data_IF_364241760976
#
_entry.id   IF_364241760976
#
_cell.length_a   1.000
_cell.length_b   1.000
_cell.length_c   1.000
_cell.angle_alpha   90.00
_cell.angle_beta   90.00
_cell.angle_gamma   90.00
#
_symmetry.space_group_name_H-M   'P 1'
#
loop_
_entity.id
_entity.type
_entity.pdbx_description
1 polymer ?
#
# COMPACT_ATOMS: atom_id res chain seq x y z
N UNK A 1 -8.14 48.04 -25.14
CA UNK A 1 -6.97 47.33 -24.63
C UNK A 1 -6.13 47.89 -24.03
N UNK A 2 -5.18 47.99 -22.81
CA UNK A 2 -4.16 48.74 -22.44
C UNK A 2 -3.43 48.08 -22.17
N UNK A 3 -2.42 48.37 -23.63
CA UNK A 3 -0.83 48.07 -24.06
C UNK A 3 0.21 47.91 -22.76
N UNK A 4 0.12 49.10 -21.92
CA UNK A 4 1.23 48.95 -20.65
C UNK A 4 1.21 47.95 -19.91
N UNK A 5 -0.46 47.66 -19.23
CA UNK A 5 -1.00 46.46 -18.27
C UNK A 5 -0.99 45.22 -18.98
N UNK A 6 -1.40 44.64 -20.23
CA UNK A 6 -0.87 43.46 -20.96
C UNK A 6 0.83 43.21 -20.48
N UNK A 7 1.45 43.95 -20.98
CA UNK A 7 3.09 44.08 -20.77
C UNK A 7 3.45 43.61 -19.36
N UNK A 8 2.85 44.23 -18.96
CA UNK A 8 3.23 44.37 -17.02
C UNK A 8 2.72 43.01 -16.46
N UNK A 9 1.14 42.55 -16.68
CA UNK A 9 0.92 41.47 -16.67
C UNK A 9 1.79 40.16 -17.35
N UNK A 10 2.09 40.01 -18.49
CA UNK A 10 2.62 39.01 -19.31
C UNK A 10 4.50 39.37 -18.48
N UNK A 11 4.93 39.90 -18.51
CA UNK A 11 5.86 39.94 -17.50
C UNK A 11 6.47 39.57 -15.90
N UNK A 12 5.51 39.89 -15.69
CA UNK A 12 5.17 39.18 -14.19
C UNK A 12 4.78 37.65 -14.03
N UNK A 13 3.74 37.46 -14.89
CA UNK A 13 3.82 36.56 -15.09
C UNK A 13 4.76 34.98 -15.31
N UNK A 14 5.50 35.11 -16.62
CA UNK A 14 6.61 34.94 -17.04
C UNK A 14 7.78 34.97 -15.98
N UNK A 15 7.93 36.09 -15.11
CA UNK A 15 8.68 35.76 -14.15
C UNK A 15 8.43 35.13 -13.33
N UNK A 16 7.07 34.47 -12.69
CA UNK A 16 6.59 33.95 -11.82
C UNK A 16 6.96 32.15 -11.79
N UNK A 17 6.40 32.32 -13.73
CA UNK A 17 6.64 30.72 -13.83
C UNK A 17 8.39 30.80 -14.00
N UNK A 18 9.04 31.09 -14.26
CA UNK A 18 10.62 31.04 -14.50
C UNK A 18 11.10 31.21 -13.56
N UNK A 19 10.72 31.45 -12.47
CA UNK A 19 11.08 31.11 -11.24
C UNK A 19 11.02 29.64 -10.21
N UNK A 20 9.97 28.95 -11.07
CA UNK A 20 9.42 27.82 -10.68
C UNK A 20 8.04 27.83 -9.41
N UNK A 21 7.38 29.22 -9.61
CA UNK A 21 5.61 29.73 -9.01
C UNK A 21 4.67 28.37 -9.29
N UNK A 22 5.62 27.46 -10.94
CA UNK A 22 4.66 26.20 -11.22
C UNK A 22 5.15 25.21 -11.05
N UNK A 23 5.85 24.83 -10.15
CA UNK A 23 6.66 23.49 -9.87
C UNK A 23 5.60 21.82 -9.89
N UNK A 24 6.39 21.22 -11.01
CA UNK A 24 5.65 20.12 -11.46
C UNK A 24 5.90 18.99 -10.40
N UNK A 25 5.57 19.16 -9.25
CA UNK A 25 5.84 18.15 -8.07
C UNK A 25 4.86 16.42 -8.38
N UNK A 26 3.86 16.38 -9.59
CA UNK A 26 3.87 14.98 -9.99
C UNK A 26 4.75 13.95 -10.23
N UNK A 27 5.59 14.29 -10.67
CA UNK A 27 6.60 13.37 -11.24
C UNK A 27 7.66 13.33 -10.31
N UNK A 28 7.55 13.71 -9.04
CA UNK A 28 9.06 13.56 -7.81
C UNK A 28 8.79 12.37 -7.35
N UNK A 29 7.34 11.44 -7.18
CA UNK A 29 7.51 9.99 -6.43
C UNK A 29 7.02 9.07 -6.91
N UNK A 30 8.81 8.77 -7.40
CA UNK A 30 9.11 7.26 -7.64
C UNK A 30 9.38 6.42 -6.30
N UNK A 31 8.31 6.80 -5.34
CA UNK A 31 8.20 5.31 -4.09
C UNK A 31 7.67 4.37 -4.57
N UNK A 32 9.17 3.26 -4.40
CA UNK A 32 8.43 2.03 -4.49
C UNK A 32 7.47 1.88 -3.49
N UNK A 33 6.66 1.11 -4.26
CA UNK A 33 5.54 0.34 -2.52
C UNK A 33 5.67 -0.74 -2.73
N UNK A 34 6.13 -1.13 -1.43
CA UNK A 34 6.17 -3.01 -1.15
C UNK A 34 5.09 -3.30 -0.91
N UNK A 35 4.00 -4.88 -1.82
CA UNK A 35 2.54 -4.49 -1.64
C UNK A 35 3.08 -6.64 -1.02
N UNK A 36 2.71 -6.62 -0.02
CA UNK A 36 2.54 -8.26 0.34
C UNK A 36 0.90 -8.64 0.09
N UNK A 37 1.05 -10.04 -0.76
CA UNK A 37 0.00 -10.89 -0.53
C UNK A 37 -0.04 -11.84 -0.11
N UNK A 38 -0.95 -12.13 0.88
CA UNK A 38 -0.85 -13.45 1.64
C UNK A 38 -2.61 -14.10 0.93
N UNK A 39 -2.16 -15.48 1.08
CA UNK A 39 -3.56 -16.11 0.90
C UNK A 39 -3.92 -17.10 1.94
N UNK A 40 -5.02 -17.76 1.58
CA UNK A 40 -4.87 -18.96 2.73
C UNK A 40 -5.90 -20.22 1.68
N UNK A 41 -5.91 -20.98 1.14
CA UNK A 41 -6.81 -22.27 1.19
C UNK A 41 -6.99 -23.28 1.50
N UNK A 42 -8.12 -23.94 0.51
CA UNK A 42 -8.54 -25.58 1.46
C UNK A 42 -8.85 -25.37 3.08
N UNK A 43 -9.51 -24.67 3.72
CA UNK A 43 -9.52 -24.55 5.29
C UNK A 43 -10.17 -25.73 6.42
N UNK A 44 -11.17 -26.32 4.82
CA UNK A 44 -12.00 -27.17 5.22
C UNK A 44 -12.82 -26.69 6.53
N UNK A 45 -12.96 -25.63 6.91
CA UNK A 45 -13.60 -25.66 8.46
C UNK A 45 -12.66 -26.04 9.81
N UNK A 46 -11.10 -26.09 9.66
CA UNK A 46 -10.43 -26.26 10.51
C UNK A 46 -9.81 -25.43 11.52
N UNK A 47 -11.20 -24.78 12.29
CA UNK A 47 -10.80 -23.41 12.80
C UNK A 47 -9.99 -23.72 14.22
N UNK A 48 -9.60 -25.30 14.90
CA UNK A 48 -8.79 -25.80 15.53
C UNK A 48 -7.55 -26.02 15.31
N UNK A 49 -6.65 -26.17 15.62
CA UNK A 49 -5.32 -26.98 15.15
C UNK A 49 -5.37 -28.32 15.34
N UNK A 50 -4.76 -29.09 14.67
CA UNK A 50 -4.71 -30.46 14.05
C UNK A 50 -4.51 -31.38 15.68
N UNK A 51 -5.28 -32.64 15.93
CA UNK A 51 -4.86 -33.12 17.14
C UNK A 51 -2.83 -33.61 16.98
N UNK A 52 -2.95 -33.82 18.52
CA UNK A 52 -1.48 -33.92 18.29
C UNK A 52 -1.21 -35.38 18.09
N UNK A 53 -2.05 -36.02 17.62
CA UNK A 53 -1.91 -37.71 17.09
C UNK A 53 -2.21 -37.60 15.40
N UNK A 54 -2.48 -36.30 15.07
CA UNK A 54 -2.58 -36.01 13.73
C UNK A 54 -1.52 -36.89 12.84
N UNK A 55 -1.57 -38.03 11.44
CA UNK A 55 -0.35 -38.46 11.29
C UNK A 55 1.09 -37.72 10.66
N UNK A 56 0.31 -36.40 9.85
CA UNK A 56 1.38 -35.43 9.05
C UNK A 56 0.99 -34.28 10.23
N UNK A 57 0.56 -33.60 10.40
CA UNK A 57 0.25 -32.33 10.66
C UNK A 57 -0.32 -31.92 12.50
N UNK A 58 0.56 -33.03 13.61
CA UNK A 58 0.51 -32.85 14.73
C UNK A 58 0.61 -31.32 15.57
N UNK A 59 -0.51 -30.84 16.11
CA UNK A 59 -0.58 -29.58 16.62
C UNK A 59 -0.29 -28.23 15.83
N UNK A 60 -0.56 -29.04 14.28
CA UNK A 60 -0.35 -27.26 13.52
C UNK A 60 -1.56 -26.71 12.70
N UNK A 61 -1.36 -25.52 12.51
CA UNK A 61 -3.19 -25.12 11.57
C UNK A 61 -3.82 -24.39 12.90
N UNK A 62 -4.76 -24.30 12.49
CA UNK A 62 -5.51 -23.51 13.41
C UNK A 62 -6.28 -21.91 12.75
N UNK A 63 -7.09 -21.94 12.86
CA UNK A 63 -7.68 -20.28 12.38
C UNK A 63 -7.17 -19.16 13.09
N UNK A 64 -7.01 -19.26 14.49
CA UNK A 64 -6.63 -18.61 15.63
C UNK A 64 -5.42 -18.10 15.28
N UNK A 65 -4.11 -18.94 15.05
CA UNK A 65 -2.96 -19.20 15.07
C UNK A 65 -2.79 -18.24 13.57
N UNK A 66 -3.32 -18.63 12.90
CA UNK A 66 -3.04 -17.77 11.54
C UNK A 66 -3.83 -16.22 11.57
N UNK A 67 -4.73 -15.98 12.17
CA UNK A 67 -4.80 -14.51 12.48
C UNK A 67 -3.63 -13.85 13.32
N UNK A 68 -3.12 -14.53 14.40
CA UNK A 68 -2.36 -14.28 14.72
C UNK A 68 -0.79 -13.52 13.73
N UNK A 69 -0.70 -14.90 12.91
CA UNK A 69 0.41 -14.54 11.97
C UNK A 69 0.42 -13.42 11.05
N UNK A 70 -1.36 -13.34 10.44
CA UNK A 70 -1.65 -12.76 9.87
C UNK A 70 -1.11 -10.81 10.41
N UNK A 71 -1.82 -11.05 11.21
CA UNK A 71 -1.76 -9.53 11.88
C UNK A 71 -0.40 -9.14 12.49
N UNK A 72 0.60 -10.05 12.84
CA UNK A 72 1.82 -9.38 12.65
C UNK A 72 2.67 -9.31 11.46
N UNK A 73 2.19 -9.83 10.32
CA UNK A 73 2.48 -9.24 9.12
C UNK A 73 2.17 -7.62 8.57
N UNK A 74 0.55 -7.95 8.83
CA UNK A 74 0.04 -6.51 8.44
C UNK A 74 0.78 -5.66 9.19
N UNK A 75 1.08 -5.57 10.59
CA UNK A 75 2.29 -4.77 11.53
C UNK A 75 3.44 -4.48 10.97
N UNK A 76 3.70 -5.00 10.15
CA UNK A 76 5.79 -5.15 9.44
C UNK A 76 5.15 -4.40 8.01
N UNK A 77 4.29 -4.95 7.32
CA UNK A 77 3.88 -4.18 6.39
C UNK A 77 2.32 -3.87 5.75
N UNK A 78 1.87 -2.13 6.02
CA UNK A 78 0.38 -1.68 6.19
C UNK A 78 -0.41 -1.78 4.80
N UNK A 79 0.60 -2.21 3.54
CA UNK A 79 0.08 -2.02 2.47
C UNK A 79 0.02 -4.18 2.38
N UNK A 80 -0.79 -5.09 3.14
CA UNK A 80 -0.59 -6.05 2.94
C UNK A 80 -2.16 -6.73 2.52
N UNK A 81 -2.46 -7.22 1.67
CA UNK A 81 -3.64 -7.85 0.90
C UNK A 81 -3.88 -9.65 1.43
N UNK A 82 -5.07 -9.74 2.00
CA UNK A 82 -5.14 -11.38 2.60
C UNK A 82 -6.60 -11.47 1.97
N UNK A 83 -6.37 -13.16 1.26
CA UNK A 83 -6.86 -13.45 0.40
C UNK A 83 -7.68 -15.02 0.69
N UNK A 84 -9.12 -15.40 0.53
CA UNK A 84 -9.31 -16.45 0.62
C UNK A 84 -10.01 -17.49 -0.30
N UNK A 85 -9.10 -18.80 -0.99
CA UNK A 85 -9.15 -19.72 -1.53
C UNK A 85 -10.01 -21.27 -1.73
#
# INVERSE_FOLDING_TARGET
>A
MDRRKFLSRTAASTAFVGMGGLTLNSCQNSSKKHITILHTNDVHSHIDPFPINHSAYPNLGGLARRATLVDQIRKKNPNTLLFDA
#
